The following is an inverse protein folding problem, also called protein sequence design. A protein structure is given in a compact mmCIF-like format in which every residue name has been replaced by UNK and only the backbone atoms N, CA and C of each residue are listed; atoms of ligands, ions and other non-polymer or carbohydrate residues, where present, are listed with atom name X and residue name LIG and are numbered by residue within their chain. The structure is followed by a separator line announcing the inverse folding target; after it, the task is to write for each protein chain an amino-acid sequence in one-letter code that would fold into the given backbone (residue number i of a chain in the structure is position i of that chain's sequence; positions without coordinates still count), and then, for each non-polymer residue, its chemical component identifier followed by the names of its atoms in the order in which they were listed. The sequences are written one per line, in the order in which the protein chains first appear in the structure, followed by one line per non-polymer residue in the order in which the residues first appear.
data_IF_506010026280
#
_entry.id   IF_506010026280
#
_cell.length_a   1.000
_cell.length_b   1.000
_cell.length_c   1.000
_cell.angle_alpha   90.00
_cell.angle_beta   90.00
_cell.angle_gamma   90.00
#
_symmetry.space_group_name_H-M   'P 1'
#
loop_
_entity.id
_entity.type
_entity.pdbx_description
1 polymer ?
#
# COMPACT_ATOMS: atom_id res chain seq x y z
N UNK A 1 -41.44 5.85 -40.62
CA UNK A 1 -40.11 5.65 -39.81
C UNK A 1 -39.78 6.53 -39.18
N UNK A 2 -39.45 7.71 -39.65
CA UNK A 2 -39.33 9.05 -38.96
C UNK A 2 -39.92 9.43 -37.73
N UNK A 3 -41.40 9.20 -37.35
CA UNK A 3 -42.32 9.28 -36.82
C UNK A 3 -41.96 8.41 -35.05
N UNK A 4 -41.54 7.63 -35.61
CA UNK A 4 -41.25 6.59 -34.47
C UNK A 4 -40.00 6.70 -33.97
N UNK A 5 -39.21 6.96 -34.86
CA UNK A 5 -37.83 7.23 -33.68
C UNK A 5 -37.95 8.72 -33.10
N UNK A 6 -38.63 9.96 -33.90
CA UNK A 6 -38.93 11.02 -32.82
C UNK A 6 -39.57 10.79 -31.39
N UNK A 7 -40.53 9.67 -31.41
CA UNK A 7 -41.18 9.09 -29.92
C UNK A 7 -39.97 8.69 -29.24
N UNK A 8 -39.13 7.92 -29.62
CA UNK A 8 -38.65 6.94 -28.89
C UNK A 8 -37.48 7.87 -28.30
N UNK A 9 -37.10 8.96 -28.93
CA UNK A 9 -36.67 10.26 -28.23
C UNK A 9 -37.14 10.69 -27.28
N UNK A 10 -38.21 10.85 -28.04
CA UNK A 10 -38.47 11.71 -26.63
C UNK A 10 -39.17 11.29 -25.38
N UNK A 11 -39.32 9.71 -25.48
CA UNK A 11 -38.93 8.87 -24.12
C UNK A 11 -37.71 8.78 -23.36
N UNK A 12 -36.88 8.50 -24.05
CA UNK A 12 -35.50 8.86 -23.27
C UNK A 12 -35.05 9.91 -21.88
N UNK A 13 -35.46 11.24 -23.25
CA UNK A 13 -35.50 12.44 -22.89
C UNK A 13 -36.54 12.97 -21.21
N UNK A 14 -37.33 12.40 -21.28
CA UNK A 14 -38.33 12.38 -20.41
C UNK A 14 -38.55 11.35 -19.31
N UNK A 15 -37.83 10.39 -19.48
CA UNK A 15 -36.73 9.15 -18.54
C UNK A 15 -35.59 9.79 -18.02
N UNK A 16 -35.00 10.61 -18.79
CA UNK A 16 -33.57 11.35 -18.17
C UNK A 16 -34.18 12.50 -17.19
N UNK A 17 -34.66 13.22 -17.54
CA UNK A 17 -35.51 14.09 -16.64
C UNK A 17 -36.10 13.81 -15.13
N UNK A 18 -36.54 12.85 -15.37
CA UNK A 18 -37.61 11.90 -14.01
C UNK A 18 -36.38 11.38 -13.33
N UNK A 19 -35.36 10.93 -13.82
CA UNK A 19 -34.07 10.51 -12.90
C UNK A 19 -32.98 11.47 -11.98
N UNK A 20 -33.04 12.53 -12.93
CA UNK A 20 -32.41 13.77 -12.26
C UNK A 20 -33.15 14.22 -11.53
N UNK A 21 -34.73 14.64 -11.25
CA UNK A 21 -35.49 14.64 -11.05
C UNK A 21 -35.51 13.85 -9.13
N UNK A 22 -35.03 12.42 -9.69
CA UNK A 22 -35.21 12.08 -8.54
C UNK A 22 -33.63 12.09 -7.39
N UNK A 23 -32.38 12.37 -8.31
CA UNK A 23 -31.75 12.61 -7.89
C UNK A 23 -31.03 13.75 -6.98
N UNK A 24 -31.97 14.92 -7.23
CA UNK A 24 -31.40 16.16 -6.88
C UNK A 24 -32.56 16.16 -5.31
N UNK A 25 -33.46 15.04 -5.05
CA UNK A 25 -34.11 14.66 -4.07
C UNK A 25 -33.38 13.94 -2.90
N UNK A 26 -32.81 13.11 -3.14
CA UNK A 26 -31.82 12.51 -2.37
C UNK A 26 -30.53 13.67 -2.39
N UNK A 27 -30.46 14.26 -2.98
CA UNK A 27 -28.75 14.69 -2.83
C UNK A 27 -29.76 16.37 -1.56
N UNK A 28 -30.61 16.65 -1.42
CA UNK A 28 -31.61 17.98 -1.01
C UNK A 28 -31.67 16.75 0.25
N UNK A 29 -32.24 15.71 0.39
CA UNK A 29 -32.37 14.67 1.28
C UNK A 29 -30.83 14.42 2.05
N UNK A 30 -29.87 14.46 1.81
CA UNK A 30 -28.43 14.63 2.14
C UNK A 30 -28.17 15.15 2.61
N UNK A 31 -28.34 16.35 2.28
CA UNK A 31 -27.92 17.57 2.50
C UNK A 31 -28.59 18.17 3.84
N UNK A 32 -30.07 17.86 3.86
CA UNK A 32 -30.68 18.37 5.15
C UNK A 32 -30.58 17.02 6.56
N UNK A 33 -29.95 15.83 6.44
CA UNK A 33 -29.54 14.89 7.14
C UNK A 33 -28.13 15.36 7.71
N UNK A 34 -27.24 15.81 7.02
CA UNK A 34 -26.05 16.51 7.09
C UNK A 34 -26.41 18.07 8.19
N UNK A 35 -27.12 18.82 7.82
CA UNK A 35 -27.54 19.86 8.36
C UNK A 35 -28.21 19.73 10.20
N UNK A 36 -28.51 18.98 10.08
CA UNK A 36 -29.39 18.33 11.26
C UNK A 36 -28.55 17.70 12.60
N UNK A 37 -27.36 16.61 11.29
CA UNK A 37 -26.08 15.93 12.30
C UNK A 37 -25.44 17.18 13.30
N UNK A 38 -25.21 18.23 12.38
CA UNK A 38 -24.14 19.50 12.71
C UNK A 38 -24.91 20.06 13.53
N UNK A 39 -26.34 20.23 13.96
CA UNK A 39 -27.02 20.93 14.84
C UNK A 39 -27.25 19.93 16.11
N UNK A 40 -27.15 18.97 16.06
CA UNK A 40 -27.18 17.53 17.24
C UNK A 40 -25.67 17.58 17.96
N UNK A 41 -24.77 17.99 17.50
CA UNK A 41 -22.98 17.92 17.94
C UNK A 41 -22.81 19.56 18.17
N UNK A 42 -23.79 20.80 18.43
CA UNK A 42 -23.95 21.63 19.04
C UNK A 42 -24.47 22.05 19.89
N UNK A 43 -24.70 21.06 21.05
CA UNK A 43 -25.46 21.45 21.82
C UNK A 43 -24.90 21.26 22.87
N UNK A 44 -24.39 21.84 24.15
CA UNK A 44 -24.02 21.15 24.92
C UNK A 44 -24.71 20.61 26.53
N UNK A 45 -24.51 19.77 26.76
CA UNK A 45 -25.35 19.24 28.53
C UNK A 45 -26.25 19.79 28.99
N UNK A 46 -27.50 19.76 29.44
CA UNK A 46 -28.33 20.39 30.52
C UNK A 46 -27.89 19.61 31.64
N UNK A 47 -27.10 20.39 32.77
CA UNK A 47 -26.80 19.91 33.99
C UNK A 47 -28.02 20.08 35.06
N UNK A 48 -28.30 18.68 35.45
CA UNK A 48 -29.46 18.88 36.70
C UNK A 48 -29.09 19.40 37.86
N UNK A 49 -29.37 20.06 38.61
CA UNK A 49 -29.19 21.12 39.88
C UNK A 49 -29.07 20.26 41.15
N UNK A 50 -28.17 20.54 42.00
CA UNK A 50 -27.79 19.89 43.40
C UNK A 50 -28.20 21.35 44.30
N UNK A 51 -28.89 21.37 45.55
CA UNK A 51 -29.07 22.60 46.50
C UNK A 51 -27.77 22.95 47.07
N UNK A 52 -27.92 24.02 48.16
CA UNK A 52 -26.90 24.14 49.12
C UNK A 52 -26.26 23.90 50.32
N UNK A 53 -25.40 24.49 51.21
CA UNK A 53 -24.49 24.54 52.10
C UNK A 53 -25.45 25.33 52.95
N UNK A 54 -24.62 25.20 54.29
CA UNK A 54 -23.78 25.94 55.24
C UNK A 54 -22.87 25.22 56.26
N UNK A 55 -21.99 26.26 57.27
CA UNK A 55 -20.86 26.24 57.30
C UNK A 55 -19.62 25.84 58.77
N UNK A 56 -18.85 26.13 59.38
CA UNK A 56 -18.17 25.38 60.04
C UNK A 56 -17.86 25.50 61.36
N UNK A 57 -16.79 25.10 62.27
CA UNK A 57 -14.93 25.69 62.33
C UNK A 57 -13.82 24.58 62.30
N UNK A 58 -12.71 25.43 62.63
CA UNK A 58 -11.24 24.72 62.41
C UNK A 58 -10.55 24.16 63.23
N UNK A 59 -9.55 23.84 63.92
CA UNK A 59 -8.12 23.77 62.74
C UNK A 59 -7.31 22.43 63.30
N UNK A 60 -6.27 22.93 62.85
CA UNK A 60 -4.43 21.78 63.34
C UNK A 60 -4.24 20.36 63.08
N UNK A 61 -3.66 20.05 62.65
CA UNK A 61 -1.88 20.20 62.56
C UNK A 61 -0.93 19.46 61.68
N UNK A 62 -0.20 20.14 60.92
CA UNK A 62 1.44 19.52 59.98
C UNK A 62 1.24 18.75 59.85
N UNK A 63 2.07 18.31 58.60
CA UNK A 63 3.91 17.84 58.28
C UNK A 63 4.40 18.17 56.78
N UNK A 64 5.20 18.77 56.72
CA UNK A 64 6.25 18.75 56.20
C UNK A 64 6.60 18.65 54.31
N UNK A 65 7.20 19.57 53.30
CA UNK A 65 7.38 19.60 51.82
C UNK A 65 8.13 18.60 51.43
N UNK A 66 7.75 17.97 50.18
CA UNK A 66 8.79 18.33 49.22
C UNK A 66 7.84 19.03 47.71
N UNK A 67 9.28 19.96 46.81
CA UNK A 67 9.26 20.30 45.83
C UNK A 67 8.29 20.47 44.54
N UNK A 68 7.54 21.44 44.31
CA UNK A 68 6.53 21.80 43.27
C UNK A 68 7.34 20.86 41.80
N UNK A 69 6.78 20.88 40.86
CA UNK A 69 6.98 20.55 40.02
C UNK A 69 6.34 22.21 38.95
N UNK A 70 6.52 22.29 37.82
CA UNK A 70 6.12 23.29 37.27
C UNK A 70 4.97 23.37 36.29
N UNK A 71 3.86 23.98 36.19
CA UNK A 71 2.76 23.85 35.38
C UNK A 71 2.83 23.79 34.03
N UNK A 72 1.86 23.15 33.30
CA UNK A 72 1.84 22.83 31.70
C UNK A 72 1.92 24.09 31.24
N UNK A 73 2.41 24.10 30.15
CA UNK A 73 2.40 25.37 29.05
C UNK A 73 1.15 25.23 28.28
N UNK A 74 0.51 26.84 28.30
CA UNK A 74 -0.58 27.17 27.62
C UNK A 74 -1.05 26.20 26.26
N UNK A 75 -2.13 25.75 25.74
CA UNK A 75 -2.71 25.43 24.71
C UNK A 75 -3.17 26.83 23.78
N UNK A 76 -1.96 27.59 23.26
CA UNK A 76 -2.21 28.50 22.04
C UNK A 76 -3.66 28.48 21.44
N UNK A 77 -4.28 29.43 21.45
CA UNK A 77 -5.47 29.55 20.53
C UNK A 77 -4.99 30.09 19.38
N UNK A 78 -5.77 30.11 18.44
CA UNK A 78 -6.08 30.70 16.86
C UNK A 78 -5.26 32.25 17.17
N UNK A 79 -4.10 32.93 16.13
CA UNK A 79 -3.80 34.69 15.58
C UNK A 79 -3.15 34.47 15.10
N UNK A 80 -4.03 34.97 13.70
CA UNK A 80 -3.45 35.66 12.12
C UNK A 80 -2.07 36.21 12.62
N UNK A 81 -1.18 35.43 11.57
CA UNK A 81 0.54 36.68 11.67
C UNK A 81 0.59 35.61 10.14
N UNK A 82 1.85 36.23 9.38
CA UNK A 82 2.15 36.12 8.28
C UNK A 82 3.02 34.43 7.70
N UNK A 83 2.85 33.34 7.31
CA UNK A 83 3.25 32.53 7.20
C UNK A 83 4.39 32.57 5.84
N UNK A 84 4.60 33.36 5.21
CA UNK A 84 5.25 33.35 4.31
C UNK A 84 6.61 33.40 4.10
N UNK A 85 7.54 33.32 4.54
CA UNK A 85 8.83 33.35 4.28
C UNK A 85 9.89 32.43 4.56
N UNK A 86 9.19 30.87 5.34
CA UNK A 86 9.90 29.92 5.60
C UNK A 86 9.55 28.80 4.53
N UNK A 87 8.19 28.41 4.52
CA UNK A 87 7.51 27.34 3.71
C UNK A 87 8.11 27.72 2.14
N UNK A 88 8.41 28.72 1.58
CA UNK A 88 8.91 29.11 0.13
C UNK A 88 10.22 28.76 0.00
N UNK A 89 11.31 29.24 0.99
CA UNK A 89 12.72 28.50 0.65
C UNK A 89 12.90 26.97 0.52
N UNK A 90 11.99 26.25 1.67
CA UNK A 90 11.92 24.50 1.61
C UNK A 90 11.07 24.41 0.71
N UNK A 91 9.97 24.92 -0.48
CA UNK A 91 9.49 24.32 -1.31
C UNK A 91 10.35 24.50 -2.49
N UNK A 92 11.17 25.68 -2.48
CA UNK A 92 12.11 25.79 -3.65
C UNK A 92 13.19 24.70 -3.68
N UNK A 93 13.61 24.84 -2.50
CA UNK A 93 14.69 23.55 -2.38
C UNK A 93 14.13 21.91 -2.76
N UNK A 94 13.09 21.73 -2.34
CA UNK A 94 12.80 20.87 -3.14
C UNK A 94 12.26 20.52 -4.47
N UNK A 95 11.91 21.20 -5.11
CA UNK A 95 11.95 21.51 -6.63
C UNK A 95 13.48 21.62 -7.06
N UNK A 96 13.63 22.09 -6.30
CA UNK A 96 15.40 22.33 -7.34
C UNK A 96 16.12 21.07 -7.28
N UNK A 97 16.05 20.50 -5.74
CA UNK A 97 16.30 18.70 -5.50
C UNK A 97 15.93 17.49 -6.51
N UNK A 98 14.09 18.00 -7.04
CA UNK A 98 13.88 16.88 -8.35
C UNK A 98 14.50 17.41 -9.22
N UNK A 99 14.53 18.94 -9.77
CA UNK A 99 15.26 19.14 -11.26
C UNK A 99 16.80 18.41 -11.18
N UNK A 100 17.47 19.04 -10.31
CA UNK A 100 18.70 17.87 -10.20
C UNK A 100 19.33 16.46 -10.18
N UNK A 101 17.56 16.01 -10.15
CA UNK A 101 17.53 14.09 -10.12
C UNK A 101 18.18 13.90 -8.58
N UNK A 102 18.24 14.49 -7.77
CA UNK A 102 18.56 13.85 -6.63
C UNK A 102 17.87 12.95 -5.61
N UNK A 103 17.07 11.97 -6.45
CA UNK A 103 16.19 11.21 -6.26
C UNK A 103 17.15 10.06 -5.58
N UNK A 104 16.70 9.08 -4.66
CA UNK A 104 17.39 8.04 -4.06
C UNK A 104 15.83 6.86 -4.18
N UNK A 105 16.19 5.83 -4.49
CA UNK A 105 15.41 4.52 -4.35
C UNK A 105 15.76 3.22 -3.57
N UNK A 106 14.68 3.09 -2.67
CA UNK A 106 14.83 2.51 -1.52
C UNK A 106 13.90 1.06 -2.02
N UNK A 107 14.48 -0.49 -1.72
CA UNK A 107 13.73 -1.15 -2.22
C UNK A 107 13.36 -1.89 -0.68
N UNK A 108 12.01 -2.23 -0.93
CA UNK A 108 11.38 -2.54 0.48
C UNK A 108 11.10 -4.11 0.27
N UNK A 109 11.37 -5.52 0.83
CA UNK A 109 10.68 -6.70 0.05
C UNK A 109 9.93 -7.06 1.00
N UNK A 110 8.72 -7.70 -0.37
CA UNK A 110 7.45 -7.81 0.26
C UNK A 110 7.56 -9.81 -0.22
N UNK A 111 7.14 -10.21 0.76
CA UNK A 111 7.36 -11.61 0.80
C UNK A 111 6.43 -12.61 1.09
N UNK A 112 6.62 -14.24 0.77
CA UNK A 112 5.73 -14.97 0.44
C UNK A 112 5.43 -15.32 2.17
N UNK A 113 4.58 -15.99 3.10
CA UNK A 113 4.41 -16.46 3.95
C UNK A 113 3.59 -18.34 3.26
N UNK A 114 4.43 -18.99 4.41
CA UNK A 114 4.92 -18.96 5.86
C UNK A 114 6.76 -18.49 5.08
N UNK A 115 6.77 -18.93 3.93
CA UNK A 115 8.43 -19.88 3.53
C UNK A 115 9.31 -18.12 3.95
N UNK A 116 9.30 -16.87 3.69
CA UNK A 116 9.58 -15.37 3.53
C UNK A 116 10.68 -15.37 2.13
N UNK A 117 10.18 -16.20 1.34
CA UNK A 117 11.21 -15.40 0.35
C UNK A 117 10.15 -14.65 -0.58
N UNK A 118 11.39 -13.78 -0.92
CA UNK A 118 11.17 -12.43 -1.81
C UNK A 118 10.65 -12.59 -3.11
N UNK A 119 9.68 -11.94 -2.95
CA UNK A 119 8.72 -12.06 -4.65
C UNK A 119 8.65 -11.04 -5.00
N UNK A 120 8.72 -10.03 -4.63
CA UNK A 120 8.64 -8.41 -5.26
C UNK A 120 9.33 -7.72 -4.09
N UNK A 121 9.93 -6.42 -4.92
CA UNK A 121 10.33 -5.56 -4.04
C UNK A 121 9.69 -3.79 -3.85
N UNK A 122 8.97 -3.25 -3.35
CA UNK A 122 8.69 -2.00 -3.24
C UNK A 122 9.68 -0.73 -3.64
N UNK A 123 9.33 0.05 -4.68
CA UNK A 123 10.81 0.54 -5.12
C UNK A 123 9.85 2.11 -4.25
N UNK A 124 10.34 2.52 -3.53
CA UNK A 124 10.15 4.08 -2.32
C UNK A 124 11.16 5.04 -2.81
N UNK A 125 10.56 5.95 -3.10
CA UNK A 125 11.20 7.42 -3.22
C UNK A 125 11.78 8.12 -1.57
N UNK A 126 13.44 8.28 -2.11
CA UNK A 126 13.71 9.57 -1.35
C UNK A 126 14.24 10.59 -2.08
N UNK A 127 14.04 11.64 -1.21
CA UNK A 127 15.27 12.99 -1.55
C UNK A 127 15.40 13.41 -1.13
N UNK A 128 16.96 13.83 -1.86
CA UNK A 128 18.26 14.11 -1.22
C UNK A 128 18.28 15.42 -1.12
N UNK A 129 18.26 17.01 -0.55
CA UNK A 129 17.84 17.90 -0.55
C UNK A 129 19.69 18.45 0.29
N UNK A 130 20.51 17.60 0.64
CA UNK A 130 22.06 18.13 0.97
C UNK A 130 22.72 16.93 1.00
N UNK A 131 24.14 16.87 1.56
CA UNK A 131 24.87 15.73 2.02
C UNK A 131 24.14 14.91 3.48
N UNK A 132 23.35 15.49 4.49
CA UNK A 132 23.07 15.32 5.26
C UNK A 132 21.16 14.95 5.87
N UNK A 133 20.64 15.55 4.57
CA UNK A 133 19.40 15.61 4.41
C UNK A 133 18.71 14.90 3.04
N UNK A 134 17.90 13.46 3.81
CA UNK A 134 17.26 13.18 3.56
C UNK A 134 15.78 13.24 3.54
N UNK A 135 14.84 13.07 2.91
CA UNK A 135 13.65 13.59 2.83
C UNK A 135 12.45 12.29 2.62
N UNK A 136 11.89 11.51 3.17
CA UNK A 136 11.09 10.99 3.03
C UNK A 136 9.67 10.75 2.37
N UNK A 137 8.87 10.22 1.66
CA UNK A 137 7.24 11.10 0.97
C UNK A 137 6.62 11.70 1.60
N UNK A 138 6.47 11.82 3.02
CA UNK A 138 5.41 12.45 3.53
C UNK A 138 6.19 13.68 3.90
N UNK A 139 7.43 14.24 3.48
CA UNK A 139 7.93 15.39 3.69
C UNK A 139 8.12 16.45 2.45
N UNK A 140 7.93 15.23 0.99
CA UNK A 140 7.74 16.40 0.23
C UNK A 140 7.00 15.73 -0.72
N UNK A 141 5.98 15.07 -0.91
CA UNK A 141 5.31 14.54 -1.80
C UNK A 141 3.81 16.12 -1.89
N UNK A 142 3.75 16.46 -0.99
CA UNK A 142 2.62 17.35 -0.58
C UNK A 142 3.00 18.93 -1.48
N UNK A 143 4.09 19.15 -1.15
CA UNK A 143 5.45 20.31 -2.29
C UNK A 143 5.01 19.94 -3.94
N UNK A 144 5.47 19.00 -4.24
CA UNK A 144 5.55 18.22 -5.35
C UNK A 144 4.03 18.17 -6.11
N UNK A 145 2.78 17.71 -5.41
CA UNK A 145 1.53 17.27 -5.54
C UNK A 145 1.06 19.24 -5.74
N UNK A 146 0.92 20.01 -5.14
CA UNK A 146 0.87 21.18 -5.00
C UNK A 146 1.39 22.08 -6.36
N UNK A 147 2.32 21.38 -6.59
CA UNK A 147 3.04 22.13 -7.72
C UNK A 147 3.46 21.43 -8.85
N UNK A 148 2.09 20.03 -9.33
CA UNK A 148 2.47 19.98 -10.44
C UNK A 148 3.23 18.85 -10.71
N UNK A 149 4.28 18.56 -9.89
CA UNK A 149 5.48 17.89 -10.21
C UNK A 149 5.69 16.60 -10.05
N UNK A 150 4.62 15.45 -9.31
CA UNK A 150 4.22 14.79 -9.05
C UNK A 150 4.74 13.44 -10.32
N UNK A 151 4.15 13.85 -11.57
CA UNK A 151 4.57 13.46 -13.03
C UNK A 151 5.85 13.52 -13.17
N UNK A 152 6.71 14.58 -12.76
CA UNK A 152 7.87 14.40 -13.13
C UNK A 152 8.55 12.98 -12.20
N UNK A 153 8.26 13.65 -10.93
CA UNK A 153 8.74 12.35 -9.86
C UNK A 153 8.70 10.76 -10.59
N UNK A 154 7.77 10.73 -11.15
CA UNK A 154 7.23 9.19 -11.33
C UNK A 154 7.59 8.97 -12.42
N UNK A 155 8.16 9.75 -13.49
CA UNK A 155 9.14 9.65 -15.08
C UNK A 155 10.62 9.25 -14.15
N UNK A 156 11.07 9.60 -13.33
CA UNK A 156 12.09 9.36 -13.01
C UNK A 156 12.18 8.52 -12.50
N UNK A 157 11.40 8.14 -11.72
CA UNK A 157 11.29 6.99 -10.73
C UNK A 157 11.07 5.55 -11.57
N UNK A 158 10.32 5.85 -12.85
CA UNK A 158 10.53 4.61 -13.77
C UNK A 158 11.39 4.16 -14.57
N UNK A 159 12.63 5.08 -14.97
CA UNK A 159 13.34 4.85 -15.34
C UNK A 159 13.99 4.43 -14.44
N UNK A 160 14.52 4.90 -13.61
CA UNK A 160 15.30 3.55 -12.13
C UNK A 160 15.10 2.65 -12.03
N UNK A 161 13.89 2.46 -11.71
CA UNK A 161 13.19 1.35 -11.21
C UNK A 161 13.09 0.41 -12.53
N UNK A 162 13.16 0.38 -14.11
CA UNK A 162 13.78 0.11 -14.95
C UNK A 162 14.75 -0.93 -14.73
N UNK A 163 15.91 0.21 -14.93
CA UNK A 163 17.70 0.08 -14.13
C UNK A 163 17.73 -0.94 -13.39
N UNK A 164 16.89 -0.67 -12.20
CA UNK A 164 17.06 -2.24 -11.26
C UNK A 164 16.54 -3.25 -11.34
N UNK A 165 15.00 -3.57 -11.68
CA UNK A 165 14.51 -4.62 -12.67
C UNK A 165 15.36 -5.16 -13.43
N UNK A 166 16.06 -4.31 -14.43
CA UNK A 166 16.93 -5.63 -15.42
C UNK A 166 18.07 -5.77 -14.42
N UNK A 167 19.26 -4.98 -13.87
CA UNK A 167 20.34 -5.20 -13.62
C UNK A 167 19.52 -6.40 -12.70
N UNK A 168 18.29 -6.85 -11.60
CA UNK A 168 17.86 -7.87 -10.91
C UNK A 168 17.49 -9.22 -11.75
N UNK A 169 17.35 -9.10 -12.75
CA UNK A 169 16.94 -10.19 -13.68
C UNK A 169 18.83 -10.52 -14.58
N UNK A 170 19.44 -10.07 -14.82
CA UNK A 170 21.06 -10.20 -15.37
C UNK A 170 21.62 -11.25 -14.17
N UNK A 171 20.71 -10.72 -12.72
CA UNK A 171 22.16 -11.32 -11.62
C UNK A 171 21.02 -13.02 -11.71
N UNK A 172 19.67 -13.10 -11.80
CA UNK A 172 19.52 -14.52 -11.70
C UNK A 172 18.13 -14.42 -10.77
N UNK A 173 17.70 -13.47 -10.61
CA UNK A 173 16.40 -12.51 -9.41
C UNK A 173 15.40 -13.24 -10.27
N UNK A 174 14.18 -13.76 -10.10
CA UNK A 174 13.05 -14.00 -10.49
C UNK A 174 12.04 -12.97 -9.68
N UNK A 175 12.52 -12.22 -8.83
CA UNK A 175 11.77 -11.09 -7.87
C UNK A 175 11.12 -9.83 -8.66
N UNK A 176 9.40 -9.47 -8.79
CA UNK A 176 9.90 -8.13 -9.35
C UNK A 176 10.02 -6.99 -8.60
N UNK A 177 9.68 -5.49 -9.28
CA UNK A 177 9.50 -4.31 -8.44
C UNK A 177 8.38 -4.09 -9.03
N UNK A 178 7.96 -3.01 -7.53
CA UNK A 178 6.84 -2.09 -7.83
C UNK A 178 7.02 -0.72 -7.75
N UNK A 179 6.76 0.12 -8.36
CA UNK A 179 6.74 1.84 -8.19
C UNK A 179 5.22 1.73 -8.62
N UNK A 180 5.33 3.06 -7.40
CA UNK A 180 3.92 3.93 -6.99
C UNK A 180 3.81 4.49 -8.23
N UNK A 181 2.31 5.10 -8.42
CA UNK A 181 2.10 5.77 -9.55
C UNK A 181 0.79 6.48 -9.05
N UNK A 182 1.61 8.29 -9.04
CA UNK A 182 -0.01 9.11 -8.80
C UNK A 182 -0.86 9.19 -9.48
N UNK A 183 -2.19 9.59 -8.95
CA UNK A 183 -3.00 9.63 -9.75
C UNK A 183 -2.89 10.86 -11.41
N UNK A 184 -2.08 11.82 -10.60
CA UNK A 184 -1.76 13.08 -11.39
C UNK A 184 -1.10 12.65 -12.71
N UNK A 185 0.00 11.68 -12.37
CA UNK A 185 0.10 11.06 -14.11
C UNK A 185 -0.22 10.13 -14.44
N UNK A 186 -1.18 9.49 -14.05
CA UNK A 186 -2.22 8.93 -14.53
C UNK A 186 -3.26 9.56 -15.70
N UNK A 187 -3.57 11.02 -14.91
CA UNK A 187 -3.99 12.32 -15.49
C UNK A 187 -3.16 12.86 -16.73
N UNK A 188 -2.42 12.64 -16.60
CA UNK A 188 -1.11 13.72 -17.71
C UNK A 188 -1.33 13.09 -19.30
N UNK A 189 -1.66 13.80 -19.88
CA UNK A 189 -1.40 13.43 -20.87
C UNK A 189 -0.57 13.00 -21.70
N UNK A 190 -0.14 11.62 -22.34
CA UNK A 190 0.62 10.59 -23.00
C UNK A 190 1.66 9.94 -21.67
N UNK A 191 1.55 10.30 -20.62
CA UNK A 191 2.24 8.69 -19.63
C UNK A 191 2.04 8.06 -19.89
N UNK A 192 0.93 7.23 -20.14
CA UNK A 192 0.73 6.03 -20.20
C UNK A 192 1.59 5.57 -21.71
N UNK A 193 1.51 6.77 -22.67
CA UNK A 193 2.12 6.36 -23.96
C UNK A 193 3.49 6.10 -24.06
N UNK A 194 4.53 7.24 -23.16
CA UNK A 194 5.55 6.80 -22.79
C UNK A 194 5.97 5.89 -22.06
N UNK A 195 5.22 5.78 -21.27
CA UNK A 195 5.31 4.11 -20.26
C UNK A 195 5.50 3.22 -20.95
N UNK A 196 4.58 2.79 -22.11
CA UNK A 196 4.18 1.57 -22.93
C UNK A 196 6.05 1.61 -24.14
N UNK A 197 6.18 3.20 -24.35
CA UNK A 197 7.35 3.37 -24.85
C UNK A 197 8.67 2.35 -24.02
N UNK A 198 8.70 3.13 -23.34
CA UNK A 198 9.62 2.34 -22.21
C UNK A 198 9.75 1.20 -21.96
N UNK A 199 8.58 0.42 -22.00
CA UNK A 199 8.40 -1.44 -22.22
C UNK A 199 8.36 -1.77 -23.41
N UNK A 200 8.15 -1.23 -24.60
CA UNK A 200 8.25 -1.77 -25.73
C UNK A 200 10.05 -1.76 -25.79
N UNK A 201 10.83 -0.62 -25.41
CA UNK A 201 12.29 -0.44 -25.53
C UNK A 201 13.36 -1.51 -24.62
N UNK A 202 12.45 -2.46 -23.57
CA UNK A 202 12.99 -2.96 -22.81
C UNK A 202 11.82 -4.34 -22.44
N UNK A 203 11.59 -5.10 -23.23
CA UNK A 203 10.85 -6.30 -23.18
C UNK A 203 11.14 -6.93 -21.88
N UNK A 204 12.09 -7.21 -21.39
CA UNK A 204 12.70 -7.54 -19.62
C UNK A 204 11.88 -7.18 -18.58
N UNK A 205 11.15 -5.91 -19.00
CA UNK A 205 10.60 -5.44 -18.16
C UNK A 205 9.66 -6.21 -17.61
N UNK A 206 9.02 -7.28 -18.98
CA UNK A 206 7.53 -7.39 -18.91
C UNK A 206 7.71 -8.97 -17.31
N UNK A 207 6.23 -8.78 -16.96
CA UNK A 207 6.41 -9.40 -15.73
C UNK A 207 7.38 -9.22 -14.66
N UNK A 208 8.07 -8.10 -14.68
CA UNK A 208 8.37 -8.01 -13.45
C UNK A 208 8.86 -6.68 -13.27
N UNK A 209 7.98 -5.58 -13.92
CA UNK A 209 7.63 -3.91 -13.26
C UNK A 209 6.34 -4.44 -13.19
N UNK A 210 5.76 -4.03 -12.12
CA UNK A 210 4.47 -4.05 -11.36
C UNK A 210 4.07 -2.46 -10.96
N UNK A 211 2.87 -1.94 -11.93
CA UNK A 211 2.71 -0.40 -11.31
C UNK A 211 1.47 -0.64 -9.99
N UNK A 212 1.44 0.42 -9.09
CA UNK A 212 1.05 0.45 -7.99
C UNK A 212 0.23 1.63 -7.86
N UNK A 213 -1.37 1.56 -7.77
CA UNK A 213 -2.29 2.53 -8.04
C UNK A 213 -3.09 2.42 -6.81
N UNK A 214 -3.12 3.57 -6.52
CA UNK A 214 -4.22 3.94 -5.03
C UNK A 214 -5.81 3.28 -5.87
N UNK A 215 -6.39 3.23 -4.34
CA UNK A 215 -7.42 2.62 -4.96
C UNK A 215 -9.04 3.67 -5.96
N UNK A 216 -8.89 4.58 -5.10
CA UNK A 216 -9.35 5.69 -5.91
C UNK A 216 -9.34 6.01 -7.29
N UNK A 217 -8.30 5.42 -7.47
CA UNK A 217 -8.07 5.63 -9.58
C UNK A 217 -8.59 4.59 -10.01
N UNK A 218 -8.38 3.08 -9.59
CA UNK A 218 -9.57 2.44 -10.06
C UNK A 218 -11.14 2.40 -10.35
N UNK A 219 -11.62 3.30 -9.40
CA UNK A 219 -12.67 3.67 -9.20
C UNK A 219 -13.28 4.64 -10.02
N UNK A 220 -12.43 5.69 -10.24
CA UNK A 220 -12.64 6.87 -11.67
C UNK A 220 -11.92 6.59 -13.02
N UNK A 221 -11.36 5.76 -13.14
CA UNK A 221 -10.91 5.84 -14.89
C UNK A 221 -11.73 5.80 -15.26
N UNK A 222 -11.46 7.05 -16.08
CA UNK A 222 -11.83 7.18 -17.51
C UNK A 222 -11.50 6.33 -18.77
N UNK A 223 -12.15 6.36 -20.16
CA UNK A 223 -11.99 5.44 -21.28
C UNK A 223 -10.61 5.44 -21.53
N UNK A 224 -10.15 7.00 -21.43
CA UNK A 224 -8.35 7.07 -22.08
C UNK A 224 -7.26 6.43 -20.68
N UNK A 225 -7.67 6.17 -20.00
CA UNK A 225 -6.75 5.93 -18.69
C UNK A 225 -6.92 4.13 -18.55
N UNK A 226 -8.14 3.97 -19.03
CA UNK A 226 -8.42 2.68 -18.72
C UNK A 226 -7.72 1.51 -20.24
N UNK A 227 -8.14 2.38 -21.56
CA UNK A 227 -7.12 2.05 -22.70
C UNK A 227 -5.70 1.76 -22.11
N UNK A 228 -5.41 3.15 -22.02
CA UNK A 228 -4.13 2.93 -21.78
C UNK A 228 -3.22 1.90 -20.62
N UNK A 229 -3.96 1.55 -19.35
CA UNK A 229 -3.77 0.34 -19.09
C UNK A 229 -3.94 -0.83 -19.52
N UNK A 230 -4.61 -1.25 -20.19
CA UNK A 230 -5.02 -1.85 -21.05
C UNK A 230 -3.67 -2.24 -21.90
N UNK A 231 -3.56 -1.27 -22.66
CA UNK A 231 -2.29 -1.43 -23.90
C UNK A 231 -1.18 -1.59 -22.45
N UNK A 232 -0.79 -1.59 -21.50
CA UNK A 232 0.38 -1.28 -20.84
C UNK A 232 0.37 -3.52 -20.45
N UNK A 233 -1.19 -3.85 -19.81
CA UNK A 233 -0.87 -5.35 -19.76
C UNK A 233 -0.87 -6.09 -20.80
N UNK A 234 -1.51 -5.22 -21.99
CA UNK A 234 -0.65 -6.61 -23.17
C UNK A 234 0.25 -6.51 -23.15
N UNK A 235 1.10 -5.58 -23.01
CA UNK A 235 2.45 -5.34 -22.93
C UNK A 235 3.01 -6.44 -21.86
N UNK A 236 2.43 -6.98 -20.54
CA UNK A 236 2.86 -8.29 -19.98
C UNK A 236 3.14 -7.13 -18.22
N UNK A 237 2.59 -6.06 -18.30
CA UNK A 237 3.25 -5.22 -17.40
C UNK A 237 1.76 -5.98 -16.09
N UNK A 238 2.43 -6.50 -15.18
CA UNK A 238 1.30 -6.36 -13.92
C UNK A 238 0.67 -4.96 -13.06
N UNK A 239 -0.29 -5.46 -12.51
CA UNK A 239 -0.87 -3.68 -11.41
C UNK A 239 -0.91 -4.72 -9.91
N UNK A 240 -0.72 -3.26 -9.29
CA UNK A 240 -1.37 -3.50 -7.69
C UNK A 240 -1.95 -2.45 -7.40
N UNK A 241 -3.32 -2.66 -6.73
CA UNK A 241 -4.44 -1.95 -5.99
C UNK A 241 -3.62 -1.56 -4.72
N UNK A 242 -3.20 -0.21 -4.84
CA UNK A 242 -2.53 0.25 -3.08
C UNK A 242 -3.73 1.03 -2.33
N UNK A 243 -3.37 1.04 -0.99
CA UNK A 243 -4.27 2.02 -0.07
C UNK A 243 -5.88 1.55 -0.30
N UNK A 244 -5.86 0.28 -0.24
CA UNK A 244 -7.43 -0.14 -0.33
C UNK A 244 -8.05 -0.19 1.19
N UNK A 245 -9.19 0.62 1.59
CA UNK A 245 -9.64 0.65 2.64
C UNK A 245 -11.70 0.42 2.44
N UNK A 246 -11.67 0.45 1.05
CA UNK A 246 -13.42 0.01 0.57
C UNK A 246 -12.88 -1.47 0.41
N UNK A 247 -13.46 -2.75 1.37
CA UNK A 247 -13.36 -4.01 1.21
C UNK A 247 -14.70 -4.52 0.06
N UNK A 248 -15.43 -3.75 -0.69
CA UNK A 248 -16.10 -3.82 -1.89
C UNK A 248 -15.51 -3.75 -3.36
N UNK A 249 -15.04 -5.09 -3.14
CA UNK A 249 -13.97 -5.03 -4.67
C UNK A 249 -14.48 -5.91 -5.27
N UNK A 250 -14.47 -5.73 -6.68
CA UNK A 250 -14.86 -6.79 -7.51
C UNK A 250 -13.55 -7.73 -8.37
N UNK A 251 -13.49 -9.23 -7.51
CA UNK A 251 -11.72 -9.21 -7.91
C UNK A 251 -11.96 -9.81 -9.19
N UNK A 252 -12.59 -10.22 -10.30
CA UNK A 252 -12.72 -10.41 -11.57
C UNK A 252 -12.51 -9.19 -12.10
N UNK A 253 -13.33 -7.94 -12.35
CA UNK A 253 -13.13 -7.10 -12.86
C UNK A 253 -11.75 -6.38 -12.77
N UNK A 254 -10.77 -6.35 -11.15
CA UNK A 254 -9.75 -5.93 -11.17
C UNK A 254 -8.79 -7.05 -12.22
N UNK A 255 -9.15 -8.10 -11.98
CA UNK A 255 -8.33 -9.46 -12.91
C UNK A 255 -8.20 -9.08 -14.20
N UNK A 256 -9.47 -8.68 -14.80
CA UNK A 256 -9.37 -8.37 -16.04
C UNK A 256 -8.39 -6.77 -16.53
N UNK A 257 -8.56 -6.27 -15.65
CA UNK A 257 -7.81 -4.82 -15.73
C UNK A 257 -6.61 -4.65 -15.46
N UNK A 258 -5.82 -6.01 -15.04
CA UNK A 258 -4.55 -6.74 -15.03
C UNK A 258 -4.13 -6.28 -13.64
N UNK A 259 -4.85 -5.96 -12.67
CA UNK A 259 -4.45 -6.44 -11.19
C UNK A 259 -3.97 -7.45 -10.62
N UNK A 260 -2.60 -7.70 -10.29
CA UNK A 260 -2.46 -8.91 -10.05
C UNK A 260 -1.75 -9.06 -8.36
N UNK A 261 -2.25 -7.89 -7.84
CA UNK A 261 -1.70 -7.81 -6.17
C UNK A 261 -2.79 -6.57 -5.56
N UNK A 262 -3.38 -7.23 -4.62
CA UNK A 262 -4.32 -5.76 -3.80
C UNK A 262 -3.41 -5.90 -2.31
N UNK A 263 -3.01 -4.74 -1.59
CA UNK A 263 -2.27 -4.23 -0.64
C UNK A 263 -3.39 -3.91 0.61
N UNK A 264 -3.33 -4.60 1.85
CA UNK A 264 -4.12 -4.40 3.12
C UNK A 264 -3.30 -4.43 4.08
N UNK A 265 -3.23 -3.28 4.98
CA UNK A 265 -2.58 -2.74 6.11
C UNK A 265 -3.04 -3.91 7.23
N UNK A 266 -2.04 -4.71 7.91
CA UNK A 266 -2.47 -5.38 9.03
C UNK A 266 -3.43 -4.94 9.70
N UNK A 267 -3.47 -3.35 9.77
CA UNK A 267 -4.61 -3.29 11.33
C UNK A 267 -5.93 -3.50 10.61
N UNK A 268 -6.42 -3.15 8.52
CA UNK A 268 -7.34 -3.34 8.26
C UNK A 268 -7.81 -5.14 8.38
N UNK A 269 -6.61 -5.90 8.14
CA UNK A 269 -7.38 -7.40 8.27
C UNK A 269 -7.17 -8.15 9.19
N UNK A 270 -6.26 -7.86 10.62
CA UNK A 270 -7.03 -8.20 11.97
C UNK A 270 -7.81 -7.42 12.47
N UNK A 271 -8.22 -6.63 12.28
CA UNK A 271 -9.02 -5.66 13.26
C UNK A 271 -10.85 -6.35 13.28
N UNK A 272 -11.09 -6.98 14.45
CA UNK A 272 -12.03 -7.36 15.06
C UNK A 272 -13.57 -5.99 14.79
N UNK A 273 -12.93 -4.97 14.88
CA UNK A 273 -14.24 -3.95 15.42
C UNK A 273 -14.82 -3.68 13.86
N UNK A 274 -14.05 -3.37 12.74
CA UNK A 274 -14.39 -3.15 11.68
C UNK A 274 -15.47 -4.05 11.19
N UNK A 275 -14.91 -5.25 11.62
CA UNK A 275 -15.99 -6.59 10.76
C UNK A 275 -17.68 -6.15 11.65
N UNK A 276 -17.70 -5.31 12.44
CA UNK A 276 -19.17 -5.41 13.04
C UNK A 276 -20.06 -3.87 12.27
N UNK A 277 -18.99 -3.96 11.10
CA UNK A 277 -19.64 -3.19 9.97
C UNK A 277 -19.19 -3.34 8.33
N UNK A 278 -18.37 -4.02 8.39
CA UNK A 278 -17.88 -4.55 7.11
C UNK A 278 -18.91 -6.45 6.80
N UNK A 279 -19.97 -5.97 5.78
CA UNK A 279 -20.22 -7.31 4.95
C UNK A 279 -19.36 -8.39 4.74
N UNK A 280 -18.34 -8.20 4.48
CA UNK A 280 -17.16 -8.71 4.00
C UNK A 280 -16.79 -9.71 4.94
N UNK A 281 -16.43 -10.67 5.17
CA UNK A 281 -15.42 -11.43 5.91
C UNK A 281 -14.04 -11.67 4.82
N UNK A 282 -13.18 -11.75 5.90
CA UNK A 282 -12.11 -11.46 5.43
C UNK A 282 -11.23 -12.73 4.59
N UNK A 283 -11.67 -13.51 5.28
CA UNK A 283 -10.64 -14.69 4.91
C UNK A 283 -11.89 -15.21 3.21
N UNK A 284 -12.99 -14.84 3.37
CA UNK A 284 -13.72 -14.69 1.95
C UNK A 284 -12.79 -13.75 0.76
N UNK A 285 -12.82 -12.55 1.68
CA UNK A 285 -12.05 -11.97 0.54
C UNK A 285 -10.78 -12.14 -0.20
N UNK A 286 -9.77 -12.81 0.96
CA UNK A 286 -8.63 -13.60 0.26
C UNK A 286 -9.13 -14.74 -1.07
N UNK A 287 -10.06 -15.21 -0.27
CA UNK A 287 -10.21 -16.52 -1.48
C UNK A 287 -10.55 -16.37 -2.58
N UNK A 288 -11.67 -14.86 -2.72
CA UNK A 288 -11.98 -14.50 -3.81
C UNK A 288 -10.72 -13.96 -4.83
N UNK A 289 -10.19 -13.16 -3.92
CA UNK A 289 -9.00 -12.62 -4.41
C UNK A 289 -8.12 -13.70 -5.47
N UNK A 290 -7.63 -14.90 -4.95
CA UNK A 290 -6.90 -15.85 -5.48
C UNK A 290 -7.96 -17.10 -6.16
N UNK A 291 -8.87 -16.78 -6.64
CA UNK A 291 -9.71 -17.70 -7.51
C UNK A 291 -9.47 -16.32 -8.73
N UNK A 292 -9.36 -15.16 -8.78
CA UNK A 292 -9.61 -14.31 -9.53
C UNK A 292 -7.83 -14.69 -10.03
N UNK A 293 -6.92 -15.05 -9.28
CA UNK A 293 -5.39 -14.73 -9.87
C UNK A 293 -4.65 -13.50 -8.92
N UNK A 294 -5.41 -12.83 -7.92
CA UNK A 294 -4.91 -11.76 -7.56
C UNK A 294 -4.28 -12.28 -6.07
N UNK A 295 -3.06 -11.71 -5.81
CA UNK A 295 -2.49 -12.15 -4.50
C UNK A 295 -2.99 -11.17 -3.68
N UNK A 296 -3.07 -11.41 -2.51
CA UNK A 296 -3.29 -10.34 -1.08
C UNK A 296 -1.89 -9.83 -0.35
N UNK A 297 -1.40 -8.74 -0.24
CA UNK A 297 -0.49 -8.37 0.62
C UNK A 297 -0.74 -8.00 1.82
N UNK A 298 -0.44 -8.16 2.61
CA UNK A 298 -0.43 -7.93 4.32
C UNK A 298 0.86 -7.35 4.32
N UNK A 299 0.31 -5.46 4.48
CA UNK A 299 1.30 -4.53 4.96
C UNK A 299 1.49 -3.89 5.83
N UNK A 300 2.59 -3.20 6.39
CA UNK A 300 2.78 -2.73 7.60
C UNK A 300 2.41 -3.78 8.63
N UNK A 301 3.23 -5.01 8.68
CA UNK A 301 3.22 -6.25 9.34
C UNK A 301 4.63 -5.36 10.89
N UNK A 302 4.23 -4.78 11.35
CA UNK A 302 5.29 -4.19 12.40
C UNK A 302 5.89 -4.97 13.93
N UNK A 303 4.88 -6.09 14.03
CA UNK A 303 5.02 -7.55 15.11
C UNK A 303 5.02 -8.36 14.62
N UNK A 304 6.30 -9.53 14.97
CA UNK A 304 6.33 -11.20 14.96
C UNK A 304 4.50 -11.68 15.20
N UNK A 305 3.85 -11.07 16.41
CA UNK A 305 2.87 -11.66 16.44
C UNK A 305 1.88 -11.95 15.07
N UNK A 306 1.82 -10.63 14.95
CA UNK A 306 0.77 -10.77 13.70
C UNK A 306 0.84 -11.72 12.98
N UNK A 307 2.11 -12.33 12.60
CA UNK A 307 2.37 -13.29 11.30
C UNK A 307 1.61 -14.63 11.19
N UNK A 308 1.17 -15.09 12.72
CA UNK A 308 0.26 -16.25 12.42
C UNK A 308 -0.88 -16.01 11.99
N UNK A 309 -1.98 -14.87 12.61
CA UNK A 309 -3.11 -14.52 12.20
C UNK A 309 -2.81 -14.45 10.69
N UNK A 310 -2.30 -13.74 10.17
CA UNK A 310 -2.00 -13.59 8.89
C UNK A 310 -2.22 -15.19 7.79
N UNK A 311 -1.70 -15.76 8.56
CA UNK A 311 -1.56 -17.65 7.65
C UNK A 311 -2.41 -17.78 7.67
N UNK A 312 -2.91 -18.06 9.23
CA UNK A 312 -4.73 -18.54 8.95
C UNK A 312 -5.42 -17.97 8.30
N UNK A 313 -5.49 -17.10 8.00
CA UNK A 313 -6.39 -15.68 6.84
C UNK A 313 -6.15 -16.04 5.76
N UNK A 314 -5.20 -16.88 5.21
CA UNK A 314 -4.56 -17.21 3.83
C UNK A 314 -4.33 -16.18 2.75
N UNK A 315 -3.37 -15.57 3.82
CA UNK A 315 -2.75 -13.96 3.04
C UNK A 315 -1.16 -14.70 2.35
N UNK A 316 -1.13 -14.49 1.40
CA UNK A 316 -0.21 -15.73 0.55
C UNK A 316 1.34 -14.58 0.59
N UNK A 317 1.13 -13.50 0.49
CA UNK A 317 1.90 -12.28 0.57
C UNK A 317 2.37 -11.50 1.93
N UNK A 318 3.41 -10.80 2.25
CA UNK A 318 3.53 -9.80 3.52
C UNK A 318 4.79 -8.68 3.13
N UNK A 319 4.57 -7.64 3.61
CA UNK A 319 5.49 -6.81 3.94
C UNK A 319 5.57 -5.51 5.45
N UNK A 320 6.69 -5.45 5.71
CA UNK A 320 6.65 -4.94 7.09
C UNK A 320 8.28 -5.00 7.48
N UNK A 321 8.27 -4.15 8.92
CA UNK A 321 9.58 -4.13 9.52
C UNK A 321 10.27 -5.51 10.04
N UNK A 322 9.49 -6.19 10.08
CA UNK A 322 9.15 -8.25 10.83
C UNK A 322 10.02 -8.16 9.72
N UNK A 323 10.04 -7.92 8.81
CA UNK A 323 11.29 -8.82 7.55
C UNK A 323 11.75 -7.75 7.09
N UNK A 324 11.61 -7.01 6.60
CA UNK A 324 13.27 -5.50 6.48
C UNK A 324 12.48 -4.27 6.08
N UNK A 325 13.42 -3.38 6.74
CA UNK A 325 12.85 -2.25 6.30
C UNK A 325 13.14 -1.54 4.60
N UNK A 326 12.92 -0.64 4.67
CA UNK A 326 13.36 0.08 3.37
C UNK A 326 14.97 0.30 2.97
N UNK A 327 15.59 -0.59 2.32
CA UNK A 327 17.35 -0.17 2.13
C UNK A 327 17.47 0.43 0.86
N UNK A 328 18.21 1.50 0.83
CA UNK A 328 18.69 2.23 -0.28
C UNK A 328 19.76 1.11 -1.57
N UNK A 329 19.46 1.08 -2.54
CA UNK A 329 20.14 0.52 -3.60
C UNK A 329 21.37 1.27 -3.80
N UNK A 330 22.25 0.25 -4.28
CA UNK A 330 23.83 0.47 -3.40
C UNK A 330 23.88 1.42 -5.24
N UNK A 331 25.04 2.00 -5.52
CA UNK A 331 25.10 3.24 -6.85
C UNK A 331 25.71 2.30 -7.61
N UNK A 332 26.24 1.16 -7.68
CA UNK A 332 26.97 0.11 -8.76
C UNK A 332 25.44 -0.29 -9.45
N UNK A 333 24.71 -0.45 -8.92
CA UNK A 333 23.25 -0.56 -9.59
C UNK A 333 23.12 -0.07 -10.53
N UNK A 334 22.83 1.33 -10.07
CA UNK A 334 22.23 2.91 -10.67
C UNK A 334 23.38 3.53 -11.85
N UNK A 335 24.68 2.94 -12.06
CA UNK A 335 25.55 3.60 -12.68
C UNK A 335 25.73 2.63 -13.69
N UNK A 336 25.10 1.48 -13.56
CA UNK A 336 25.11 0.35 -15.17
C UNK A 336 26.75 0.06 -14.79
N UNK A 337 27.53 0.68 -13.78
CA UNK A 337 28.66 -0.77 -14.20
C UNK A 337 28.66 -1.71 -14.94
N UNK A 338 29.53 -2.03 -15.57
CA UNK A 338 29.60 -3.12 -16.61
C UNK A 338 29.87 -4.37 -16.00
N UNK A 339 28.90 -5.57 -16.02
CA UNK A 339 29.03 -6.87 -14.99
C UNK A 339 30.58 -7.32 -15.39
N UNK A 340 31.33 -7.08 -14.35
CA UNK A 340 32.05 -8.45 -14.04
C UNK A 340 31.39 -9.41 -13.63
N UNK A 341 31.61 -10.48 -14.51
CA UNK A 341 30.76 -11.80 -14.14
C UNK A 341 31.43 -11.78 -12.30
N UNK A 342 30.49 -12.41 -11.84
CA UNK A 342 30.69 -13.02 -10.18
C UNK A 342 32.00 -13.91 -10.06
N UNK A 343 32.79 -14.36 -9.62
CA UNK A 343 33.75 -15.28 -9.78
C UNK A 343 32.99 -16.37 -9.41
N UNK A 344 33.09 -17.50 -10.37
CA UNK A 344 32.70 -18.99 -10.30
C UNK A 344 33.02 -19.45 -8.69
N UNK A 345 32.14 -20.03 -7.76
CA UNK A 345 31.95 -20.12 -7.06
C UNK A 345 33.38 -21.48 -7.52
N UNK A 346 34.31 -21.84 -6.41
CA UNK A 346 34.74 -22.91 -6.46
C UNK A 346 34.54 -24.17 -6.91
N UNK A 347 35.08 -25.05 -7.73
CA UNK A 347 34.59 -26.25 -7.84
C UNK A 347 34.16 -27.25 -6.75
N UNK A 348 33.25 -27.50 -6.32
CA UNK A 348 32.63 -28.49 -5.25
C UNK A 348 33.82 -29.75 -5.00
N UNK A 349 34.57 -30.17 -4.30
CA UNK A 349 35.47 -31.09 -3.79
C UNK A 349 34.69 -32.00 -4.10
N UNK A 350 36.11 -32.84 -4.75
CA UNK A 350 35.50 -34.10 -5.46
C UNK A 350 34.66 -34.85 -4.83
N UNK A 351 33.59 -35.80 -5.18
CA UNK A 351 32.57 -36.51 -4.84
C UNK A 351 33.70 -37.79 -4.29
N UNK A 352 33.85 -38.28 -3.00
CA UNK A 352 34.17 -39.41 -2.33
C UNK A 352 33.99 -40.86 -3.35
N UNK A 353 34.95 -41.35 -4.13
CA UNK A 353 34.71 -42.56 -5.00
C UNK A 353 34.13 -43.54 -4.60
N UNK A 354 33.28 -44.39 -4.70
CA UNK A 354 32.10 -45.15 -4.21
C UNK A 354 32.82 -46.30 -4.56
N UNK A 355 33.14 -47.01 -2.82
CA UNK A 355 33.89 -48.33 -2.76
C UNK A 355 32.45 -49.45 -3.36
N UNK A 356 32.71 -50.48 -3.82
CA UNK A 356 31.88 -51.50 -4.05
C UNK A 356 31.44 -52.50 -2.68
N UNK A 357 30.35 -52.56 -2.76
CA UNK A 357 29.62 -54.10 -2.34
C UNK A 357 29.73 -54.12 -0.93
N UNK A 358 28.95 -54.54 -0.04
CA UNK A 358 28.42 -55.60 0.99
C UNK A 358 27.29 -55.27 0.95
N UNK A 359 26.41 -56.43 0.22
CA UNK A 359 24.61 -56.20 0.57
C UNK A 359 24.49 -57.14 1.99
N UNK A 360 23.62 -56.02 3.19
CA UNK A 360 22.68 -56.51 4.12
C UNK A 360 21.10 -56.80 4.08
N UNK A 361 20.73 -57.74 4.37
CA UNK A 361 19.24 -57.97 4.50
C UNK A 361 18.65 -57.28 4.73
N UNK A 362 17.45 -56.99 4.18
CA UNK A 362 15.97 -55.81 3.85
C UNK A 362 15.91 -55.59 5.45
N UNK A 363 15.07 -54.52 6.46
CA UNK A 363 14.62 -54.52 7.05
C UNK A 363 12.86 -54.97 6.85
N UNK A 364 12.28 -55.01 7.97
CA UNK A 364 10.75 -55.42 7.85
C UNK A 364 9.53 -54.03 7.76
N UNK A 365 8.69 -54.76 7.26
CA UNK A 365 7.95 -53.31 7.08
C UNK A 365 7.41 -52.46 8.09
N UNK A 366 7.43 -51.21 8.51
CA UNK A 366 6.88 -50.34 9.53
C UNK A 366 5.54 -50.21 9.05
N UNK A 367 4.51 -50.43 10.46
CA UNK A 367 2.81 -49.96 9.76
C UNK A 367 2.65 -48.83 9.44
N UNK A 368 1.60 -48.40 8.80
CA UNK A 368 0.67 -47.49 8.94
C UNK A 368 0.02 -46.93 10.02
N UNK A 369 0.59 -46.21 10.54
CA UNK A 369 0.00 -44.93 10.91
C UNK A 369 -0.18 -44.19 10.47
N UNK A 370 -1.80 -43.55 10.52
CA UNK A 370 -2.50 -42.40 9.53
C UNK A 370 -2.12 -40.97 10.04
N UNK A 371 -1.29 -40.30 9.66
CA UNK A 371 -0.84 -39.02 10.37
C UNK A 371 -2.09 -38.14 9.89
N UNK A 372 -2.57 -37.85 11.03
CA UNK A 372 -4.17 -36.82 10.99
C UNK A 372 -3.52 -35.33 11.20
N UNK A 373 -3.73 -34.42 10.54
CA UNK A 373 -3.05 -33.08 10.19
C UNK A 373 -3.64 -32.07 11.36
N UNK A 374 -2.60 -31.91 12.39
CA UNK A 374 -3.49 -31.01 13.57
C UNK A 374 -3.13 -29.89 12.95
N UNK A 375 -4.10 -29.10 14.25
CA UNK A 375 -3.73 -27.25 13.85
C UNK A 375 -2.79 -27.15 14.51
N UNK A 376 -2.06 -25.73 13.59
CA UNK A 376 -0.74 -25.46 14.05
C UNK A 376 -0.50 -24.97 15.71
N UNK A 377 -1.68 -24.40 16.12
CA UNK A 377 -1.87 -24.13 17.41
C UNK A 377 -1.97 -25.21 18.51
N UNK A 378 -2.04 -26.57 18.11
CA UNK A 378 -2.07 -27.28 18.95
C UNK A 378 -0.39 -27.82 18.89
N UNK A 379 0.77 -27.71 17.68
CA UNK A 379 2.30 -27.93 17.49
C UNK A 379 2.87 -26.81 18.86
N UNK A 380 2.22 -25.78 19.03
CA UNK A 380 3.11 -24.63 19.99
C UNK A 380 2.79 -24.71 21.21
N UNK A 381 1.59 -25.31 21.65
CA UNK A 381 1.17 -25.67 23.03
C UNK A 381 2.16 -26.72 23.77
N UNK A 382 2.60 -27.67 22.98
CA UNK A 382 3.40 -29.00 23.45
C UNK A 382 5.07 -28.52 23.50
N UNK A 383 5.46 -27.26 22.76
CA UNK A 383 6.88 -26.70 23.27
C UNK A 383 7.01 -25.91 24.41
N UNK A 384 6.22 -25.33 25.42
CA UNK A 384 5.88 -24.44 26.14
C UNK A 384 6.57 -25.40 27.81
#
# INVERSE_FOLDING_TARGET
KLTAEMGLWGEIVRDLAVAVAAHDREVAALKQGWANALRVAGSPPQTAARPAEPPPPRPMLVTVPPSTPAPPPPVSSASDAPTTNTELPRAAAILAALEENRLEVHLQPVVSLPQRKIRLYEALVRLRLDENTLLVPAEFLPVLERHGRTPDLDRRMLGRVATIARHMAVRGSDAGIACNIAPASLAEPGFLRKLGKLVDAHPDLAGRLVLELPQRCWRSLDAEQAGGLAALRERGLAFSLDQANDLRLDPLSLADRGVRFVKLSVAILLDQASSRGLDVEMKDLSAALSRAGIQLVAERVEREEDVPDLIDLDVPLAQGFVFAPPRPVRSDVMNGAALAPRPANPPPDPEPQARAALEGPPPEPIANTTVERMPFRAFLRRAS
#
